data_IF_815514643115
#
_entry.id   IF_815514643115
#
_cell.length_a   1.000
_cell.length_b   1.000
_cell.length_c   1.000
_cell.angle_alpha   90.00
_cell.angle_beta   90.00
_cell.angle_gamma   90.00
#
_symmetry.space_group_name_H-M   'P 1'
#
loop_
_entity.id
_entity.type
_entity.pdbx_description
1 polymer ?
#
# COMPACT_ATOMS: atom_id res chain seq x y z
N UNK A 1 -13.15 -8.03 35.99
CA UNK A 1 -14.19 -6.63 35.69
C UNK A 1 -13.16 -5.97 34.13
N UNK A 2 -11.75 -6.17 34.78
CA UNK A 2 -10.75 -5.53 33.21
C UNK A 2 -11.13 -6.18 32.19
N UNK A 3 -11.28 -7.60 32.27
CA UNK A 3 -11.46 -8.09 30.46
C UNK A 3 -12.73 -6.78 29.62
N UNK A 4 -13.61 -6.58 30.46
CA UNK A 4 -14.63 -6.08 29.81
C UNK A 4 -14.54 -4.74 28.76
N UNK A 5 -13.70 -3.79 30.13
CA UNK A 5 -13.21 -2.68 29.56
C UNK A 5 -11.70 -2.45 28.58
N UNK A 6 -11.00 -3.78 28.76
CA UNK A 6 -10.09 -4.15 27.46
C UNK A 6 -10.56 -4.38 26.05
N UNK A 7 -11.60 -5.40 26.02
CA UNK A 7 -12.75 -5.76 25.16
C UNK A 7 -13.57 -4.12 24.89
N UNK A 8 -14.12 -3.72 25.22
CA UNK A 8 -14.38 -2.37 24.61
C UNK A 8 -13.42 -1.31 24.24
N UNK A 9 -12.07 -1.43 24.81
CA UNK A 9 -11.49 -0.35 24.12
C UNK A 9 -10.37 -1.24 22.60
N UNK A 10 -10.53 -1.94 22.67
CA UNK A 10 -10.24 -2.56 21.09
C UNK A 10 -11.53 -2.71 20.18
N UNK A 11 -12.86 -2.81 20.82
CA UNK A 11 -14.02 -2.69 20.11
C UNK A 11 -14.42 -1.09 19.53
N UNK A 12 -13.71 -0.28 20.64
CA UNK A 12 -14.65 1.32 20.17
C UNK A 12 -12.81 2.37 19.89
N UNK A 13 -12.52 2.95 19.27
CA UNK A 13 -10.92 3.48 19.73
C UNK A 13 -11.19 5.28 19.83
N UNK A 14 -12.53 5.61 20.55
CA UNK A 14 -12.89 6.83 20.89
C UNK A 14 -12.54 6.49 22.97
N UNK A 15 -13.08 5.25 22.92
CA UNK A 15 -13.32 4.65 24.17
C UNK A 15 -11.56 4.55 24.67
N UNK A 16 -10.69 3.99 24.09
CA UNK A 16 -9.24 3.56 24.12
C UNK A 16 -8.78 5.29 23.87
N UNK A 17 -8.99 5.86 23.46
CA UNK A 17 -8.28 7.12 23.50
C UNK A 17 -8.68 8.14 24.80
N UNK A 18 -10.06 7.96 25.12
CA UNK A 18 -10.44 8.51 26.61
C UNK A 18 -9.46 7.50 27.73
N UNK A 19 -9.18 6.34 27.47
CA UNK A 19 -8.87 5.66 28.32
C UNK A 19 -7.25 6.29 28.65
N UNK A 20 -6.63 6.23 27.54
CA UNK A 20 -5.13 6.60 27.25
C UNK A 20 -4.84 8.29 28.40
N UNK A 21 -5.75 8.75 27.98
CA UNK A 21 -5.62 9.79 28.74
C UNK A 21 -5.70 10.06 29.95
N UNK A 22 -6.17 9.41 30.77
CA UNK A 22 -6.53 9.12 32.06
C UNK A 22 -5.32 8.23 33.11
N UNK A 23 -5.15 7.55 32.48
CA UNK A 23 -3.83 6.44 32.77
C UNK A 23 -2.37 6.94 32.62
N UNK A 24 -2.48 8.18 31.69
CA UNK A 24 -1.09 8.84 31.86
C UNK A 24 -0.77 8.41 30.63
N UNK A 25 -1.01 7.24 29.85
CA UNK A 25 -0.23 6.92 28.65
C UNK A 25 -0.74 7.90 27.65
N UNK A 26 0.35 9.08 27.40
CA UNK A 26 -0.04 9.54 25.84
C UNK A 26 -0.39 8.75 24.99
N UNK A 27 -1.37 8.81 24.28
CA UNK A 27 -1.80 7.48 23.87
C UNK A 27 -1.19 7.46 22.39
N UNK A 28 -0.48 6.03 22.08
CA UNK A 28 0.30 6.73 20.93
C UNK A 28 -0.40 7.19 19.69
N UNK A 29 0.83 8.00 19.18
CA UNK A 29 -0.17 8.78 18.65
C UNK A 29 -0.49 8.11 17.28
N UNK A 30 -1.87 8.33 17.01
CA UNK A 30 -2.34 7.79 16.11
C UNK A 30 -1.74 7.13 14.77
N UNK A 31 -1.47 5.92 14.54
CA UNK A 31 -0.03 5.94 13.62
C UNK A 31 -0.93 6.40 12.71
N UNK A 32 -0.15 7.95 12.35
CA UNK A 32 -0.18 8.41 10.84
C UNK A 32 -0.30 7.33 9.99
N UNK A 33 -1.27 6.46 9.50
CA UNK A 33 -1.13 5.40 8.64
C UNK A 33 0.32 5.57 7.68
N UNK A 34 0.79 5.06 7.91
CA UNK A 34 2.59 5.50 6.96
C UNK A 34 2.07 4.84 5.99
N UNK A 35 1.67 5.54 5.16
CA UNK A 35 0.53 5.05 3.75
C UNK A 35 1.35 4.13 3.27
N UNK A 36 0.33 3.19 3.47
CA UNK A 36 1.48 1.46 3.64
C UNK A 36 1.84 1.34 2.64
N UNK A 37 3.26 1.34 3.36
CA UNK A 37 3.95 1.01 2.06
C UNK A 37 4.21 0.06 0.96
N UNK A 38 4.19 0.51 0.07
CA UNK A 38 3.50 -0.49 -1.23
C UNK A 38 3.84 -1.83 -0.97
N UNK A 39 2.36 -2.31 -0.88
CA UNK A 39 2.24 -4.06 -0.16
C UNK A 39 2.79 -4.64 -0.86
N UNK A 40 2.98 -4.29 -2.05
CA UNK A 40 3.44 -5.09 -3.23
C UNK A 40 4.71 -4.05 -4.36
N UNK A 41 5.55 -5.05 -4.12
CA UNK A 41 6.83 -4.72 -5.56
C UNK A 41 6.55 -5.41 -6.83
N UNK A 42 5.78 -4.89 -7.37
CA UNK A 42 5.88 -5.25 -8.82
C UNK A 42 6.48 -6.10 -9.79
N UNK A 43 7.58 -5.61 -9.71
CA UNK A 43 8.97 -6.75 -10.33
C UNK A 43 8.78 -7.94 -9.73
N UNK A 44 9.06 -8.11 -8.46
CA UNK A 44 9.05 -9.35 -7.48
C UNK A 44 7.68 -10.24 -8.00
N UNK A 45 6.59 -9.22 -7.87
CA UNK A 45 5.20 -10.38 -8.72
C UNK A 45 5.13 -10.72 -9.85
N UNK A 46 6.35 -10.26 -11.04
CA UNK A 46 6.42 -10.24 -11.89
C UNK A 46 7.22 -12.00 -12.27
N UNK A 47 8.50 -11.76 -11.23
CA UNK A 47 9.10 -12.56 -11.44
C UNK A 47 8.48 -14.35 -10.77
N UNK A 48 7.55 -13.81 -9.98
CA UNK A 48 6.82 -15.31 -9.30
C UNK A 48 5.75 -15.59 -9.17
N UNK A 49 5.02 -14.66 -10.17
CA UNK A 49 3.59 -14.47 -10.46
C UNK A 49 2.77 -14.37 -12.00
N UNK A 50 4.12 -13.45 -12.58
CA UNK A 50 3.91 -13.39 -13.60
C UNK A 50 2.96 -11.81 -14.84
N UNK A 51 2.88 -11.57 -15.48
CA UNK A 51 2.16 -10.20 -16.05
C UNK A 51 0.95 -10.71 -15.45
N UNK A 52 0.30 -11.63 -15.47
CA UNK A 52 -1.30 -12.00 -15.56
C UNK A 52 -1.33 -11.98 -13.52
N UNK A 53 -0.54 -12.77 -12.43
CA UNK A 53 -0.81 -12.39 -11.47
C UNK A 53 -0.55 -10.74 -10.83
N UNK A 54 0.52 -10.25 -11.77
CA UNK A 54 0.58 -8.71 -11.03
C UNK A 54 -0.72 -7.97 -11.34
N UNK A 55 -1.28 -7.95 -12.65
CA UNK A 55 -2.33 -7.98 -13.24
C UNK A 55 -3.69 -7.79 -12.09
N UNK A 56 -3.89 -9.31 -11.97
CA UNK A 56 -5.07 -9.52 -11.14
C UNK A 56 -4.93 -8.56 -9.30
N UNK A 57 -4.07 -8.94 -9.00
CA UNK A 57 -3.58 -7.46 -8.02
C UNK A 57 -3.66 -6.52 -7.63
N UNK A 58 -3.45 -5.88 -8.97
CA UNK A 58 -3.11 -4.95 -9.21
C UNK A 58 -4.96 -4.11 -9.05
N UNK A 59 -5.92 -4.77 -9.88
CA UNK A 59 -7.25 -4.87 -10.13
C UNK A 59 -8.34 -4.59 -8.90
N UNK A 60 -7.47 -5.62 -7.98
CA UNK A 60 -8.14 -5.78 -6.35
C UNK A 60 -7.59 -3.93 -5.55
N UNK A 61 -6.81 -3.25 -5.89
CA UNK A 61 -6.71 -2.38 -5.02
C UNK A 61 -7.33 -0.52 -5.88
N UNK A 62 -7.73 0.84 -5.01
CA UNK A 62 -8.00 1.57 -5.47
C UNK A 62 -7.18 2.66 -6.16
N UNK A 63 -7.19 3.83 -6.55
CA UNK A 63 -6.47 4.31 -7.71
C UNK A 63 -5.11 4.87 -6.89
N UNK A 64 -5.99 5.41 -5.36
CA UNK A 64 -4.50 5.63 -4.74
C UNK A 64 -3.40 4.60 -4.17
N UNK A 65 -3.64 3.64 -3.97
CA UNK A 65 -2.79 2.52 -4.19
C UNK A 65 -1.96 1.99 -4.74
N UNK A 66 -2.54 2.38 -6.34
CA UNK A 66 -1.95 2.42 -7.73
C UNK A 66 -0.78 3.29 -7.83
N UNK A 67 -1.49 4.49 -7.28
CA UNK A 67 -0.25 5.79 -7.45
C UNK A 67 0.99 5.92 -6.12
N UNK A 68 0.68 5.06 -5.03
CA UNK A 68 1.44 4.66 -3.88
C UNK A 68 2.62 3.99 -4.62
N UNK A 69 2.24 2.78 -5.26
CA UNK A 69 3.04 1.69 -5.97
C UNK A 69 4.05 2.43 -6.90
N UNK A 70 3.58 3.46 -7.47
CA UNK A 70 4.38 3.98 -8.73
C UNK A 70 5.26 5.34 -7.96
N UNK A 71 4.74 5.60 -7.32
CA UNK A 71 6.00 6.62 -6.60
C UNK A 71 6.81 6.23 -5.49
N UNK A 72 6.64 5.10 -4.51
CA UNK A 72 7.23 3.97 -3.81
C UNK A 72 8.47 3.40 -4.86
N UNK A 73 8.30 3.44 -6.37
CA UNK A 73 9.42 1.81 -7.09
C UNK A 73 9.78 3.27 -8.12
N UNK A 74 9.13 4.46 -7.78
CA UNK A 74 9.79 5.68 -9.15
C UNK A 74 9.50 5.17 -10.29
N UNK A 75 8.42 4.74 -10.50
CA UNK A 75 8.03 3.81 -12.08
C UNK A 75 7.61 4.95 -12.75
N UNK A 76 7.79 6.47 -12.37
CA UNK A 76 7.08 7.42 -13.24
C UNK A 76 8.02 8.32 -12.72
N UNK A 77 9.17 9.27 -13.03
CA UNK A 77 9.69 9.80 -12.98
C UNK A 77 9.25 11.34 -13.75
N UNK A 78 8.27 11.62 -14.33
CA UNK A 78 7.39 12.36 -14.99
C UNK A 78 6.19 12.78 -14.04
N UNK A 79 6.10 12.62 -12.85
CA UNK A 79 4.68 12.22 -12.06
C UNK A 79 3.51 12.55 -12.70
N UNK A 80 3.57 12.13 -13.86
CA UNK A 80 2.18 11.57 -15.22
C UNK A 80 1.02 10.65 -14.58
N UNK A 81 1.37 9.61 -13.91
CA UNK A 81 0.71 9.17 -13.70
C UNK A 81 -0.33 9.01 -12.47
N UNK A 82 -0.09 10.29 -11.34
CA UNK A 82 -0.17 11.32 -10.54
C UNK A 82 -1.57 12.06 -11.52
N UNK A 83 -1.87 12.21 -12.44
CA UNK A 83 -2.76 12.99 -13.33
C UNK A 83 -3.57 12.03 -13.77
N UNK A 84 -3.62 11.08 -13.95
CA UNK A 84 -4.53 10.09 -14.64
C UNK A 84 -5.96 9.40 -13.27
N UNK A 85 -7.05 10.15 -14.04
CA UNK A 85 -8.20 9.53 -13.18
C UNK A 85 -8.50 8.33 -13.59
N UNK A 86 -8.24 7.56 -14.67
CA UNK A 86 -8.72 5.66 -14.73
C UNK A 86 -7.74 4.92 -14.33
N UNK A 87 -8.04 4.20 -13.15
CA UNK A 87 -7.23 3.22 -12.92
C UNK A 87 -6.56 2.09 -13.81
N UNK A 88 -7.31 1.47 -14.53
CA UNK A 88 -6.80 0.62 -15.78
C UNK A 88 -5.40 1.50 -16.24
N UNK A 89 -5.44 2.76 -16.45
CA UNK A 89 -4.35 3.05 -17.68
C UNK A 89 -3.20 3.30 -16.82
N UNK A 90 -2.91 3.47 -15.47
CA UNK A 90 -2.55 3.56 -13.92
C UNK A 90 -1.77 1.91 -14.12
N UNK A 91 -2.29 0.73 -13.84
CA UNK A 91 -2.27 -0.44 -14.02
C UNK A 91 -1.54 -0.85 -15.15
N UNK A 92 -2.14 -0.73 -16.25
CA UNK A 92 -0.87 -0.79 -17.57
C UNK A 92 0.33 -0.32 -17.84
N UNK A 93 0.56 0.76 -16.79
CA UNK A 93 1.93 1.93 -16.35
C UNK A 93 2.52 0.76 -15.98
N UNK A 94 2.29 0.40 -14.61
CA UNK A 94 2.53 -0.37 -13.42
C UNK A 94 3.19 -1.45 -14.77
N UNK A 95 2.36 -2.34 -15.00
CA UNK A 95 2.61 -3.39 -15.88
C UNK A 95 3.84 -3.44 -16.89
N UNK A 96 3.84 -2.64 -17.51
CA UNK A 96 4.85 -2.17 -18.64
C UNK A 96 6.28 -1.69 -17.78
N UNK A 97 5.98 -0.87 -16.97
CA UNK A 97 6.99 -0.98 -16.51
C UNK A 97 8.34 -2.04 -15.62
N UNK A 98 7.27 -2.73 -15.02
CA UNK A 98 7.50 -3.72 -14.17
C UNK A 98 8.00 -5.04 -15.08
N UNK A 99 7.28 -4.88 -16.29
CA UNK A 99 7.75 -5.92 -17.23
C UNK A 99 9.33 -5.71 -18.15
N UNK A 100 9.21 -4.65 -18.38
CA UNK A 100 10.43 -3.75 -18.77
C UNK A 100 11.54 -4.11 -17.46
N UNK A 101 11.48 -3.88 -16.15
CA UNK A 101 12.45 -3.67 -15.27
C UNK A 101 13.20 -5.62 -15.27
N UNK A 102 11.84 -6.25 -14.74
CA UNK A 102 11.97 -7.98 -14.62
C UNK A 102 12.79 -8.17 -15.73
N UNK A 103 12.63 -7.63 -16.99
CA UNK A 103 13.26 -8.20 -18.21
C UNK A 103 15.12 -8.19 -18.39
N UNK A 104 15.31 -6.72 -17.80
CA UNK A 104 16.15 -5.92 -17.49
C UNK A 104 17.04 -6.82 -16.63
N UNK A 105 16.53 -7.08 -15.09
CA UNK A 105 16.77 -7.77 -14.26
C UNK A 105 17.83 -8.94 -14.31
N UNK A 106 16.71 -9.94 -15.07
CA UNK A 106 16.91 -11.00 -16.02
C UNK A 106 18.38 -11.22 -17.03
N UNK A 107 18.72 -10.33 -17.32
CA UNK A 107 19.66 -10.13 -17.83
C UNK A 107 21.16 -9.79 -17.45
N UNK A 108 20.90 -9.54 -16.17
CA UNK A 108 22.03 -9.46 -15.50
C UNK A 108 22.29 -10.39 -13.83
N UNK A 109 21.53 -11.27 -14.05
CA UNK A 109 21.31 -12.40 -13.25
C UNK A 109 22.65 -13.88 -14.02
#
# INVERSE_FOLDING_TARGET
>A
MFAVIAAEANANPEFAAKLARVLGEEPPARPRARRALAVLDPVAVIQRDGDGGLRQKLQGMTLDQLRDIVSEHGMDKSHLVMKWAKPERVIEHILATASARARKGDAFR
#
